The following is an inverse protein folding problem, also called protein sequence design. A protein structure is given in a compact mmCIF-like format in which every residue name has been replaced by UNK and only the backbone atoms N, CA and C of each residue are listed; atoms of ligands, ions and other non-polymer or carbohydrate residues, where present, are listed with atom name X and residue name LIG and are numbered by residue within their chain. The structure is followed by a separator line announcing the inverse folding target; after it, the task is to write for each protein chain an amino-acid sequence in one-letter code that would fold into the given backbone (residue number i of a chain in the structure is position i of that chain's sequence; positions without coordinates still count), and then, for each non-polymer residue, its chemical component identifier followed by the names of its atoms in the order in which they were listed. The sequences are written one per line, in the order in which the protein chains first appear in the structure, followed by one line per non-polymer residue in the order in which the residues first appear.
data_IF_850381369861
#
_entry.id   IF_850381369861
#
_cell.length_a   1.000
_cell.length_b   1.000
_cell.length_c   1.000
_cell.angle_alpha   90.00
_cell.angle_beta   90.00
_cell.angle_gamma   90.00
#
_symmetry.space_group_name_H-M   'P 1'
#
loop_
_entity.id
_entity.type
_entity.pdbx_description
1 polymer ?
#
# COMPACT_ATOMS: atom_id res chain seq x y z
N UNK A 1 9.11 -15.63 14.73
CA UNK A 1 8.63 -14.73 16.05
C UNK A 1 7.90 -13.67 15.35
N UNK A 2 6.90 -13.16 16.25
CA UNK A 2 5.92 -12.09 16.37
C UNK A 2 6.79 -10.63 16.63
N UNK A 3 6.59 -9.90 16.22
CA UNK A 3 6.89 -8.74 17.20
C UNK A 3 6.60 -8.03 18.50
N UNK A 4 7.28 -8.01 19.13
CA UNK A 4 6.67 -7.96 20.72
C UNK A 4 6.14 -6.15 20.15
N UNK A 5 5.42 -5.69 21.29
CA UNK A 5 4.47 -4.82 20.82
C UNK A 5 5.21 -3.38 20.97
N UNK A 6 6.76 -3.55 22.31
CA UNK A 6 7.79 -2.90 21.96
C UNK A 6 8.19 -2.21 20.67
N UNK A 7 8.34 -3.05 19.87
CA UNK A 7 8.89 -2.84 19.01
C UNK A 7 8.16 -2.53 17.59
N UNK A 8 6.97 -2.45 17.96
CA UNK A 8 6.18 -2.45 16.78
C UNK A 8 5.64 -0.87 17.35
N UNK A 9 5.91 -0.40 18.43
CA UNK A 9 5.67 0.87 18.80
C UNK A 9 6.86 1.87 18.14
N UNK A 10 8.25 1.32 18.71
CA UNK A 10 9.58 1.46 18.22
C UNK A 10 9.81 1.82 16.59
N UNK A 11 9.67 0.92 15.53
CA UNK A 11 9.34 1.38 14.46
C UNK A 11 8.16 2.14 13.98
N UNK A 12 7.02 2.49 14.14
CA UNK A 12 6.31 3.75 14.40
C UNK A 12 7.18 5.01 14.36
N UNK A 13 8.08 5.20 15.54
CA UNK A 13 8.18 6.10 16.01
C UNK A 13 9.32 6.80 15.71
N UNK A 14 10.49 5.52 15.13
CA UNK A 14 11.77 5.79 14.35
C UNK A 14 11.35 5.98 12.85
N UNK A 15 9.81 5.48 11.93
CA UNK A 15 9.25 6.08 11.04
C UNK A 15 9.29 7.35 10.91
N UNK A 16 8.22 8.11 12.55
CA UNK A 16 7.94 9.63 12.51
C UNK A 16 8.73 10.53 12.59
N UNK A 17 9.78 10.22 13.40
CA UNK A 17 10.90 11.10 13.31
C UNK A 17 11.99 11.12 12.18
N UNK A 18 11.98 10.15 11.46
CA UNK A 18 13.02 9.95 10.26
C UNK A 18 11.63 10.76 9.41
N UNK A 19 10.80 10.91 9.14
CA UNK A 19 9.94 11.76 7.82
C UNK A 19 9.59 13.13 8.71
N UNK A 20 9.42 13.08 9.99
CA UNK A 20 9.27 14.72 10.31
C UNK A 20 10.77 15.21 9.78
N UNK A 21 11.97 14.77 10.45
CA UNK A 21 13.19 15.04 9.98
C UNK A 21 13.77 15.80 8.55
N UNK A 22 13.02 14.82 7.42
CA UNK A 22 13.06 15.32 6.40
C UNK A 22 12.06 16.07 5.61
N UNK A 23 11.10 16.43 6.68
CA UNK A 23 10.10 17.76 6.26
C UNK A 23 10.98 18.89 6.61
N UNK A 24 11.27 19.17 8.08
CA UNK A 24 11.72 20.20 8.86
C UNK A 24 13.46 20.29 8.00
N UNK A 25 13.94 19.69 7.17
CA UNK A 25 15.07 20.41 6.74
C UNK A 25 15.18 20.28 5.27
N UNK A 26 13.69 20.02 4.29
CA UNK A 26 13.57 20.33 3.06
C UNK A 26 11.81 20.13 2.77
N UNK A 27 11.48 21.22 3.46
CA UNK A 27 10.21 21.85 2.43
C UNK A 27 9.40 20.82 1.59
N UNK A 28 8.66 20.07 1.83
CA UNK A 28 7.21 19.87 1.12
C UNK A 28 6.15 18.68 2.10
N UNK A 29 4.96 18.94 1.74
CA UNK A 29 3.86 18.25 2.46
C UNK A 29 4.19 16.86 1.17
N UNK A 30 4.32 16.84 -0.04
CA UNK A 30 4.82 15.86 -0.44
C UNK A 30 5.72 15.07 -0.35
N UNK A 31 7.19 15.34 0.90
CA UNK A 31 7.96 14.70 0.59
C UNK A 31 7.43 13.60 2.27
N UNK A 32 6.40 14.04 3.11
CA UNK A 32 5.31 13.45 4.04
C UNK A 32 4.57 12.90 3.64
N UNK A 33 4.45 12.97 2.09
CA UNK A 33 3.30 12.04 1.72
C UNK A 33 3.39 11.15 0.98
N UNK A 34 4.70 11.26 0.66
CA UNK A 34 5.89 10.07 -0.24
C UNK A 34 6.27 9.21 0.62
N UNK A 35 6.26 9.23 2.05
CA UNK A 35 7.21 8.86 2.95
C UNK A 35 5.99 8.04 3.99
N UNK A 36 4.38 8.35 4.05
CA UNK A 36 3.88 7.78 4.59
C UNK A 36 3.05 6.31 3.86
N UNK A 37 3.31 6.93 2.00
CA UNK A 37 3.35 5.58 1.08
C UNK A 37 4.28 4.80 1.61
N UNK A 38 5.67 5.03 1.54
CA UNK A 38 6.46 3.93 1.84
C UNK A 38 6.29 3.01 3.30
N UNK A 39 5.65 3.61 3.75
CA UNK A 39 5.45 3.28 5.23
C UNK A 39 4.33 2.11 5.17
N UNK A 40 3.32 2.42 4.57
CA UNK A 40 2.44 1.79 4.14
C UNK A 40 2.57 0.81 3.60
N UNK A 41 3.65 0.52 2.68
CA UNK A 41 4.49 -0.51 1.67
C UNK A 41 5.20 -1.17 2.96
N UNK A 42 5.75 -0.91 3.63
CA UNK A 42 6.64 -1.46 4.37
C UNK A 42 6.06 -2.52 5.39
N UNK A 43 4.64 -1.77 5.87
CA UNK A 43 3.66 -2.69 6.71
C UNK A 43 3.19 -3.77 6.39
N UNK A 44 2.78 -3.70 4.97
CA UNK A 44 1.81 -4.50 3.79
C UNK A 44 3.25 -5.78 3.70
N UNK A 45 4.54 -5.23 3.37
CA UNK A 45 5.62 -6.38 3.43
C UNK A 45 5.71 -7.25 4.72
N UNK A 46 5.43 -6.54 5.72
CA UNK A 46 5.57 -7.38 6.94
C UNK A 46 4.75 -8.83 7.24
N UNK A 47 5.20 -9.69 8.17
CA UNK A 47 4.61 -10.66 8.32
C UNK A 47 2.87 -10.82 9.28
N UNK A 48 2.87 -9.55 10.07
CA UNK A 48 1.94 -9.12 11.20
C UNK A 48 0.79 -8.62 9.99
N UNK A 49 -0.33 -9.76 10.54
CA UNK A 49 -1.62 -9.24 9.87
C UNK A 49 -2.20 -7.95 10.11
N UNK A 50 -2.19 -7.27 11.79
CA UNK A 50 -2.25 -5.91 12.17
C UNK A 50 -1.06 -5.04 11.22
N UNK A 51 0.01 -5.35 10.89
CA UNK A 51 0.60 -4.27 10.31
C UNK A 51 0.24 -4.07 8.81
N UNK A 52 0.00 -5.13 7.89
CA UNK A 52 -0.41 -5.31 6.85
C UNK A 52 -2.04 -4.68 6.56
N UNK A 53 -3.06 -4.91 7.61
CA UNK A 53 -4.31 -3.85 8.02
C UNK A 53 -4.03 -2.63 7.86
N UNK A 54 -3.03 -2.26 8.78
CA UNK A 54 -2.92 -0.30 9.57
C UNK A 54 -1.92 -0.28 7.96
N UNK A 55 -1.11 -0.93 6.98
CA UNK A 55 -0.43 -0.40 5.88
C UNK A 55 -1.58 -0.30 4.80
N UNK A 56 -2.57 -1.49 4.72
CA UNK A 56 -3.60 -1.29 3.62
C UNK A 56 -4.31 0.40 3.83
N UNK A 57 -5.21 0.45 5.25
CA UNK A 57 -5.64 1.33 5.48
C UNK A 57 -4.88 2.75 5.28
N UNK A 58 -3.93 2.91 5.45
CA UNK A 58 -2.79 4.22 5.11
C UNK A 58 -2.65 4.25 3.64
N UNK A 59 -2.60 3.01 2.78
CA UNK A 59 -2.23 3.29 1.52
C UNK A 59 -3.74 3.74 0.68
N UNK A 60 -4.59 2.70 1.35
CA UNK A 60 -6.20 3.47 0.90
C UNK A 60 -6.57 4.89 0.70
N UNK A 61 -6.11 5.65 1.86
CA UNK A 61 -6.78 7.26 1.90
C UNK A 61 -5.80 7.88 0.64
N UNK A 62 -4.64 7.12 0.29
CA UNK A 62 -3.55 8.08 -0.75
C UNK A 62 -3.69 7.43 -1.95
N UNK A 63 -4.73 6.50 -2.54
CA UNK A 63 -4.99 6.04 -3.25
C UNK A 63 -5.30 6.71 -4.63
N UNK A 64 -5.88 7.50 -4.45
CA UNK A 64 -6.67 8.49 -5.53
C UNK A 64 -5.13 9.16 -5.86
N UNK A 65 -4.47 9.53 -5.07
CA UNK A 65 -3.16 10.58 -4.62
C UNK A 65 -1.90 10.03 -5.22
N UNK A 66 -2.14 8.79 -5.59
CA UNK A 66 -0.90 7.47 -6.45
C UNK A 66 -1.26 7.79 -8.00
N UNK A 67 -0.17 7.86 -8.91
CA UNK A 67 -0.55 7.47 -10.04
C UNK A 67 0.94 6.55 -9.83
N UNK A 68 0.42 5.09 -11.06
CA UNK A 68 1.51 4.10 -10.71
C UNK A 68 2.61 4.36 -11.79
N UNK A 69 2.49 5.60 -12.39
CA UNK A 69 3.18 5.98 -13.37
C UNK A 69 4.28 6.94 -12.66
N UNK A 70 5.24 7.11 -12.98
CA UNK A 70 6.79 7.99 -12.95
C UNK A 70 7.45 7.47 -11.75
N UNK A 71 8.55 7.84 -11.41
CA UNK A 71 10.04 7.82 -10.59
C UNK A 71 9.46 7.61 -8.65
N UNK A 72 8.49 8.20 -8.62
CA UNK A 72 7.36 7.86 -7.19
C UNK A 72 6.13 7.35 -7.36
N UNK A 73 6.05 6.37 -8.47
CA UNK A 73 5.07 5.66 -8.66
C UNK A 73 5.49 4.17 -7.52
N UNK A 74 3.85 3.72 -7.05
CA UNK A 74 4.66 2.75 -6.58
C UNK A 74 4.95 1.51 -7.09
N UNK A 75 5.07 1.43 -8.51
CA UNK A 75 6.16 0.21 -9.25
C UNK A 75 7.18 0.11 -8.48
N UNK A 76 8.06 1.31 -7.97
CA UNK A 76 8.74 1.23 -7.35
C UNK A 76 9.31 0.83 -6.03
N UNK A 77 7.97 0.59 -5.48
CA UNK A 77 8.35 0.76 -3.78
C UNK A 77 7.43 -0.19 -3.81
N UNK A 78 5.87 -0.84 -4.18
CA UNK A 78 5.24 -1.41 -3.70
C UNK A 78 5.08 -2.80 -5.16
N UNK A 79 5.45 -3.53 -5.02
CA UNK A 79 5.04 -5.01 -5.99
C UNK A 79 3.80 -5.08 -5.95
N UNK A 80 2.71 -4.61 -7.32
CA UNK A 80 1.23 -4.29 -7.43
C UNK A 80 1.33 -5.96 -7.13
N UNK A 81 1.98 -6.78 -7.84
CA UNK A 81 1.46 -8.73 -7.44
C UNK A 81 1.41 -9.01 -6.49
N UNK A 82 2.09 -8.02 -5.40
CA UNK A 82 2.06 -8.20 -3.62
C UNK A 82 0.42 -7.72 -3.80
N UNK A 83 -0.18 -6.90 -4.03
CA UNK A 83 -1.52 -6.35 -3.77
C UNK A 83 -2.68 -7.30 -4.47
N UNK A 84 -2.07 -8.23 -5.81
CA UNK A 84 -3.16 -9.32 -6.10
C UNK A 84 -2.94 -10.56 -5.52
N UNK A 85 -1.63 -10.65 -4.74
CA UNK A 85 -1.70 -11.90 -4.05
C UNK A 85 -2.40 -12.05 -2.93
N UNK A 86 -2.20 -10.77 -2.14
CA UNK A 86 -2.90 -10.63 -1.26
C UNK A 86 -4.97 -10.46 -1.18
N UNK A 87 -5.11 -10.35 -2.53
CA UNK A 87 -6.65 -10.59 -2.65
C UNK A 87 -7.08 -12.00 -2.70
N UNK A 88 -6.16 -12.85 -3.21
CA UNK A 88 -6.31 -14.43 -3.39
C UNK A 88 -6.01 -14.76 -1.49
N UNK A 89 -5.89 -14.31 -0.67
CA UNK A 89 -5.83 -14.99 0.83
C UNK A 89 -6.83 -15.24 0.89
N UNK A 90 -7.46 -16.47 1.36
CA UNK A 90 -8.07 -16.73 1.76
C UNK A 90 -9.30 -16.36 2.99
N UNK A 91 -10.39 -16.26 2.85
CA UNK A 91 -11.32 -15.61 4.16
C UNK A 91 -12.05 -14.08 3.84
N UNK A 92 -13.11 -13.40 3.63
CA UNK A 92 -13.28 -12.47 3.71
C UNK A 92 -12.96 -11.49 4.82
N UNK A 93 -11.69 -11.37 5.00
CA UNK A 93 -11.23 -10.41 5.92
C UNK A 93 -11.49 -8.75 5.35
N UNK A 94 -10.74 -7.98 6.88
CA UNK A 94 -10.94 -6.20 6.44
C UNK A 94 -10.08 -6.07 5.42
N UNK A 95 -8.65 -6.29 5.70
CA UNK A 95 -7.62 -6.44 4.70
C UNK A 95 -8.11 -6.56 3.48
N UNK A 96 -8.72 -7.74 3.11
CA UNK A 96 -8.93 -8.22 1.86
C UNK A 96 -9.54 -7.18 1.07
N UNK A 97 -11.04 -6.74 1.83
CA UNK A 97 -12.11 -5.56 1.44
C UNK A 97 -11.09 -4.21 1.20
N UNK A 98 -10.27 -4.29 2.15
CA UNK A 98 -9.36 -2.91 2.27
C UNK A 98 -8.58 -2.73 0.60
N UNK A 99 -7.65 -3.89 0.14
CA UNK A 99 -7.11 -4.14 -0.85
C UNK A 99 -8.20 -3.76 -2.25
N UNK A 100 -9.29 -4.57 -2.15
CA UNK A 100 -10.33 -4.89 -3.67
C UNK A 100 -10.16 -2.98 -3.62
N UNK A 101 -11.02 -2.40 -2.75
CA UNK A 101 -10.70 -0.66 -3.24
C UNK A 101 -9.46 0.05 -3.30
N UNK A 102 -8.30 -0.46 -2.71
CA UNK A 102 -7.10 -0.27 -3.45
C UNK A 102 -7.15 -0.52 -4.83
N UNK A 103 -7.20 -1.67 -5.50
CA UNK A 103 -7.61 -1.79 -7.19
C UNK A 103 -8.58 -1.10 -8.09
N UNK A 104 -9.43 -1.25 -7.35
CA UNK A 104 -10.63 -0.56 -7.48
C UNK A 104 -10.03 1.44 -8.63
N UNK A 105 -9.45 1.98 -7.11
CA UNK A 105 -9.07 2.98 -6.98
C UNK A 105 -8.02 3.41 -8.42
N UNK A 106 -7.00 2.13 -8.06
CA UNK A 106 -6.00 1.95 -9.30
C UNK A 106 -6.53 1.85 -10.70
N UNK A 107 -7.64 0.81 -11.10
CA UNK A 107 -8.01 0.75 -12.06
C UNK A 107 -8.84 2.09 -12.83
N UNK A 108 -9.75 2.56 -11.74
CA UNK A 108 -10.15 4.05 -12.68
C UNK A 108 -9.59 4.74 -13.23
N UNK A 109 -8.17 4.74 -12.98
CA UNK A 109 -7.01 5.85 -13.95
C UNK A 109 -6.53 4.73 -15.09
N UNK A 110 -6.53 5.19 -16.38
CA UNK A 110 -6.39 4.83 -17.69
C UNK A 110 -5.61 4.28 -17.66
N UNK A 111 -4.24 5.06 -17.23
CA UNK A 111 -2.61 4.54 -17.32
C UNK A 111 -2.64 3.73 -16.64
N UNK A 112 -3.10 3.32 -15.24
CA UNK A 112 -2.93 2.31 -14.23
C UNK A 112 -3.67 1.06 -14.84
N UNK A 113 -4.87 0.99 -15.35
CA UNK A 113 -5.81 -0.01 -15.82
C UNK A 113 -4.92 -0.99 -16.78
N UNK A 114 -4.29 0.35 -17.73
CA UNK A 114 -3.28 -0.86 -18.88
C UNK A 114 -2.28 -1.65 -18.26
N UNK A 115 -1.46 -1.16 -16.89
CA UNK A 115 -0.65 -1.74 -15.93
C UNK A 115 -0.90 -2.87 -15.97
N UNK A 116 -2.47 -2.56 -14.66
CA UNK A 116 -3.02 -3.78 -13.99
C UNK A 116 -2.96 -5.00 -15.25
N UNK A 117 -3.79 -4.52 -16.27
CA UNK A 117 -3.85 -5.84 -17.51
C UNK A 117 -2.65 -6.60 -17.80
N UNK A 118 -1.89 -6.42 -17.75
CA UNK A 118 -0.59 -6.93 -17.88
C UNK A 118 -0.05 -7.62 -16.23
N UNK A 119 -0.58 -7.72 -15.68
CA UNK A 119 -0.29 -8.65 -14.53
C UNK A 119 -0.93 -10.36 -14.53
N UNK A 120 -0.33 -11.07 -14.15
CA UNK A 120 -1.15 -12.75 -14.42
C UNK A 120 -2.35 -12.41 -12.98
N UNK A 121 -3.15 -13.13 -13.50
CA UNK A 121 -4.01 -13.37 -12.39
C UNK A 121 -4.83 -12.01 -12.09
N UNK A 122 -4.86 -10.97 -12.41
CA UNK A 122 -5.15 -9.49 -11.62
C UNK A 122 -6.57 -9.51 -12.14
N UNK A 123 -7.65 -10.24 -13.37
CA UNK A 123 -8.89 -10.23 -13.90
C UNK A 123 -9.68 -11.10 -13.45
N UNK A 124 -9.02 -12.20 -13.21
CA UNK A 124 -9.32 -12.80 -11.95
C UNK A 124 -10.03 -12.80 -10.63
N UNK A 125 -8.90 -11.73 -10.20
CA UNK A 125 -8.54 -11.25 -8.49
C UNK A 125 -9.63 -9.87 -8.56
N UNK A 126 -9.76 -8.86 -9.66
CA UNK A 126 -11.27 -7.68 -9.83
C UNK A 126 -12.04 -8.41 -10.10
N UNK A 127 -12.38 -9.48 -11.01
CA UNK A 127 -13.59 -10.24 -11.44
C UNK A 127 -14.04 -10.42 -10.12
N UNK A 128 -13.28 -11.54 -9.23
CA UNK A 128 -14.55 -12.27 -7.82
C UNK A 128 -14.48 -10.86 -6.49
N UNK A 129 -14.20 -9.96 -7.23
CA UNK A 129 -14.33 -8.57 -6.39
C UNK A 129 -15.98 -7.89 -6.81
N UNK A 130 -16.16 -7.80 -8.13
CA UNK A 130 -17.01 -7.09 -8.46
C UNK A 130 -18.66 -8.12 -8.81
N UNK A 131 -17.80 -9.38 -9.06
CA UNK A 131 -19.13 -10.20 -9.30
C UNK A 131 -19.11 -10.95 -8.19
#
# INVERSE_FOLDING_TARGET
MVPSPRDMVNHKKTFFDNNLAKCINGSNVYCLKMSLISFSVDLLMSNSQDDRLLGSKILLKFADSINMVGSYSINGILKIERLVDMLNWEGKNELRLTIEKIMLRFAKKKENAFRLIRIPGHLEAISSTVF
#
